data_IF_431247103528
#
_entry.id   IF_431247103528
#
_cell.length_a   1.000
_cell.length_b   1.000
_cell.length_c   1.000
_cell.angle_alpha   90.00
_cell.angle_beta   90.00
_cell.angle_gamma   90.00
#
_symmetry.space_group_name_H-M   'P 1'
#
loop_
_entity.id
_entity.type
_entity.pdbx_description
1 polymer ?
#
# COMPACT_ATOMS: atom_id res chain seq x y z
N UNK A 1 42.94 45.11 41.56
CA UNK A 1 42.25 45.37 40.29
C UNK A 1 41.69 44.76 39.51
N UNK A 2 40.83 44.07 39.22
CA UNK A 2 40.37 43.71 37.35
C UNK A 2 41.16 42.45 36.73
N UNK A 3 40.95 41.54 36.86
CA UNK A 3 40.06 41.12 35.37
C UNK A 3 40.76 40.87 34.17
N UNK A 4 41.18 39.75 33.68
CA UNK A 4 40.28 38.71 33.08
C UNK A 4 40.88 37.74 32.72
N UNK A 5 40.10 36.82 32.97
CA UNK A 5 39.91 35.40 32.35
C UNK A 5 39.37 35.03 31.44
N UNK A 6 39.61 35.21 29.64
CA UNK A 6 39.14 34.73 28.51
C UNK A 6 39.07 33.26 28.99
N UNK A 7 37.51 32.65 28.70
CA UNK A 7 37.03 31.32 28.59
C UNK A 7 36.96 30.92 27.12
N UNK A 8 37.40 29.58 26.79
CA UNK A 8 37.14 28.62 25.67
C UNK A 8 35.78 29.20 24.93
N UNK A 9 36.39 28.17 23.65
CA UNK A 9 35.99 28.33 22.02
C UNK A 9 36.09 27.26 22.06
N UNK A 10 35.34 26.21 22.74
CA UNK A 10 34.96 25.02 22.26
C UNK A 10 33.53 24.51 22.93
N UNK A 11 32.50 24.93 22.38
CA UNK A 11 31.63 24.10 22.18
C UNK A 11 30.16 24.66 21.78
N UNK A 12 29.99 24.50 20.33
CA UNK A 12 29.00 24.93 19.81
C UNK A 12 28.89 24.32 18.36
N UNK A 13 29.30 23.06 18.10
CA UNK A 13 28.79 22.21 16.79
C UNK A 13 28.31 20.88 16.92
N UNK A 14 27.35 20.77 17.87
CA UNK A 14 26.91 19.34 18.11
C UNK A 14 24.97 19.56 17.86
N UNK A 15 24.44 20.25 17.35
CA UNK A 15 22.79 20.42 17.09
C UNK A 15 22.26 20.73 16.11
N UNK A 16 23.19 20.26 15.26
CA UNK A 16 22.19 19.77 13.43
C UNK A 16 22.50 18.41 12.86
N UNK A 17 22.99 17.66 13.30
CA UNK A 17 22.81 16.18 13.15
C UNK A 17 21.63 15.36 13.08
N UNK A 18 20.76 15.71 14.27
CA UNK A 18 19.31 15.05 14.38
C UNK A 18 18.12 15.46 13.67
N UNK A 19 17.92 15.80 13.11
CA UNK A 19 16.86 16.90 12.13
C UNK A 19 16.44 15.59 10.74
N UNK A 20 17.15 15.10 10.46
CA UNK A 20 17.44 14.88 8.54
C UNK A 20 16.73 12.95 8.88
N UNK A 21 16.55 12.48 9.62
CA UNK A 21 16.04 10.73 9.27
C UNK A 21 14.37 10.95 8.92
N UNK A 22 13.65 11.71 10.07
CA UNK A 22 12.13 11.76 9.58
C UNK A 22 11.51 12.22 8.64
N UNK A 23 12.26 12.64 7.99
CA UNK A 23 11.66 13.28 6.59
C UNK A 23 11.45 12.59 5.15
N UNK A 24 12.64 11.41 5.33
CA UNK A 24 13.05 10.60 4.63
C UNK A 24 12.21 9.41 4.58
N UNK A 25 12.12 8.80 5.52
CA UNK A 25 10.93 7.65 5.89
C UNK A 25 9.58 8.22 6.07
N UNK A 26 8.66 9.48 5.86
CA UNK A 26 7.38 9.64 5.11
C UNK A 26 7.80 9.75 3.98
N UNK A 27 8.86 10.41 2.91
CA UNK A 27 8.75 10.25 1.32
C UNK A 27 9.19 8.84 0.59
N UNK A 28 9.63 8.04 1.75
CA UNK A 28 9.52 6.79 1.12
C UNK A 28 8.37 6.03 1.00
N UNK A 29 7.51 5.99 2.03
CA UNK A 29 6.46 5.35 2.58
C UNK A 29 4.96 6.08 1.55
N UNK A 30 5.42 7.05 0.85
CA UNK A 30 4.34 8.10 0.11
C UNK A 30 4.72 7.29 -1.52
N UNK A 31 6.28 7.21 -1.77
CA UNK A 31 6.37 6.27 -2.77
C UNK A 31 5.94 4.86 -2.87
N UNK A 32 6.02 4.46 -1.90
CA UNK A 32 5.51 3.18 -2.14
C UNK A 32 4.14 3.21 -2.22
N UNK A 33 3.29 4.04 -1.31
CA UNK A 33 1.79 3.58 -1.54
C UNK A 33 1.46 4.35 -2.91
N UNK A 34 1.98 5.23 -3.59
CA UNK A 34 2.14 6.10 -4.77
C UNK A 34 2.08 4.45 -5.98
N UNK A 35 3.32 4.03 -5.83
CA UNK A 35 3.83 2.83 -6.71
C UNK A 35 2.70 1.48 -6.28
N UNK A 36 1.91 1.60 -5.35
CA UNK A 36 0.65 0.78 -5.25
C UNK A 36 -0.24 1.25 -6.17
N UNK A 37 -0.91 2.36 -5.92
CA UNK A 37 -1.63 2.92 -7.00
C UNK A 37 -1.83 3.08 -8.13
N UNK A 38 -0.33 3.31 -8.59
CA UNK A 38 -0.11 3.50 -10.16
C UNK A 38 -0.20 2.35 -10.87
N UNK A 39 0.32 0.92 -10.16
CA UNK A 39 -0.02 -0.25 -10.51
C UNK A 39 -1.36 -0.69 -10.72
N UNK A 40 -2.05 -0.52 -9.68
CA UNK A 40 -2.98 -1.05 -10.13
C UNK A 40 -4.36 -0.25 -11.06
N UNK A 41 -3.99 0.97 -10.68
CA UNK A 41 -4.72 2.34 -11.44
C UNK A 41 -4.29 2.85 -12.78
N UNK A 42 -2.62 2.17 -13.39
CA UNK A 42 -2.27 2.44 -14.51
C UNK A 42 -2.17 0.82 -15.68
N UNK A 43 -2.78 0.32 -15.18
CA UNK A 43 -2.56 -1.01 -15.73
C UNK A 43 -4.07 -1.03 -17.22
N UNK A 44 -3.19 -0.18 -18.08
CA UNK A 44 -4.14 -0.01 -19.63
C UNK A 44 -4.96 -1.73 -20.06
N UNK A 45 -4.29 -2.59 -19.67
CA UNK A 45 -4.62 -4.07 -19.98
C UNK A 45 -6.00 -4.55 -18.95
N UNK A 46 -6.31 -3.78 -17.91
CA UNK A 46 -7.01 -4.15 -16.84
C UNK A 46 -8.83 -4.24 -17.61
N UNK A 47 -8.90 -3.53 -18.77
CA UNK A 47 -10.21 -3.43 -19.53
C UNK A 47 -10.34 -5.18 -20.28
N UNK A 48 -9.65 -5.27 -21.19
CA UNK A 48 -9.83 -6.88 -21.73
C UNK A 48 -9.56 -7.92 -20.67
N UNK A 49 -9.18 -8.04 -19.34
CA UNK A 49 -9.43 -8.89 -18.36
C UNK A 49 -10.49 -8.90 -17.37
N UNK A 50 -11.15 -7.86 -17.22
CA UNK A 50 -12.27 -7.79 -16.40
C UNK A 50 -13.70 -8.48 -17.61
N UNK A 51 -14.23 -9.48 -16.65
CA UNK A 51 -14.89 -10.72 -17.21
C UNK A 51 -16.05 -9.70 -18.13
N UNK A 52 -17.32 -9.26 -16.74
CA UNK A 52 -18.52 -8.45 -16.39
C UNK A 52 -18.48 -6.60 -16.49
N UNK A 53 -19.24 -6.44 -17.01
CA UNK A 53 -20.06 -5.21 -16.85
C UNK A 53 -20.82 -4.46 -15.68
N UNK A 54 -20.52 -3.92 -15.53
CA UNK A 54 -21.62 -3.41 -14.19
C UNK A 54 -21.82 -3.90 -12.58
N UNK A 55 -20.42 -4.41 -12.75
CA UNK A 55 -20.30 -5.37 -11.20
C UNK A 55 -18.84 -4.06 -10.55
N UNK A 56 -18.93 -4.76 -9.02
CA UNK A 56 -18.26 -3.85 -8.23
C UNK A 56 -17.04 -5.24 -7.77
N UNK A 57 -15.80 -5.33 -8.25
CA UNK A 57 -14.97 -6.04 -7.66
C UNK A 57 -14.39 -5.81 -6.62
N UNK A 58 -14.16 -6.47 -5.40
CA UNK A 58 -13.67 -6.29 -3.94
C UNK A 58 -12.97 -7.47 -4.26
N UNK A 59 -11.36 -7.29 -3.43
CA UNK A 59 -10.50 -8.27 -3.07
C UNK A 59 -9.64 -7.72 -2.27
N UNK A 60 -7.97 -8.31 -1.84
CA UNK A 60 -6.72 -7.67 -1.55
C UNK A 60 -5.89 -8.93 -1.71
N UNK A 61 -5.50 -8.14 -1.67
CA UNK A 61 -3.66 -8.69 -2.01
C UNK A 61 -2.56 -8.66 -0.37
N UNK A 62 -2.53 -9.86 0.39
CA UNK A 62 -2.13 -10.13 1.41
C UNK A 62 -0.04 -10.33 1.14
N UNK A 63 0.56 -9.65 1.02
CA UNK A 63 2.12 -9.79 1.00
C UNK A 63 2.59 -10.31 2.41
N UNK A 64 3.27 -10.88 2.47
CA UNK A 64 3.73 -11.77 3.41
C UNK A 64 5.65 -11.45 3.26
N UNK A 65 5.97 -10.70 3.91
CA UNK A 65 7.49 -10.02 4.44
C UNK A 65 7.86 -11.03 5.24
N UNK A 66 9.09 -11.10 5.69
CA UNK A 66 9.97 -11.92 7.08
C UNK A 66 11.03 -10.64 6.03
N UNK A 67 11.62 -10.79 7.61
CA UNK A 67 13.68 -10.22 8.11
C UNK A 67 14.42 -11.52 7.97
N UNK A 68 15.26 -12.14 7.17
CA UNK A 68 15.89 -13.18 7.04
C UNK A 68 17.31 -12.95 8.23
N UNK A 69 18.38 -13.24 8.62
CA UNK A 69 19.48 -13.44 9.54
C UNK A 69 20.37 -12.40 9.11
N UNK A 70 20.59 -12.04 8.15
CA UNK A 70 21.59 -11.11 7.52
C UNK A 70 20.66 -9.55 7.76
N UNK A 71 19.55 -9.45 8.07
CA UNK A 71 18.92 -8.04 8.57
C UNK A 71 17.94 -7.80 6.67
N UNK A 72 17.82 -8.91 6.21
CA UNK A 72 17.54 -8.57 4.68
C UNK A 72 16.11 -8.64 4.35
N UNK A 73 15.40 -8.14 3.91
CA UNK A 73 14.06 -8.16 4.50
C UNK A 73 13.29 -9.06 2.83
N UNK A 74 12.87 -10.19 2.77
CA UNK A 74 12.04 -11.19 1.79
C UNK A 74 10.89 -11.05 1.80
N UNK A 75 9.71 -10.53 0.30
CA UNK A 75 8.34 -11.53 0.34
C UNK A 75 8.61 -13.07 0.17
N UNK A 76 7.78 -12.99 1.31
CA UNK A 76 7.63 -14.78 1.34
C UNK A 76 6.42 -15.39 0.59
N UNK A 77 5.46 -14.73 0.52
CA UNK A 77 3.90 -15.15 -0.29
C UNK A 77 3.44 -14.23 -0.46
N UNK A 78 3.04 -14.15 -1.94
CA UNK A 78 1.91 -13.03 -2.38
C UNK A 78 0.86 -14.00 -2.84
N UNK A 79 -0.50 -13.55 -1.99
CA UNK A 79 -1.91 -14.09 -1.73
C UNK A 79 -2.88 -13.06 -2.11
N UNK A 80 -3.92 -13.72 -3.28
CA UNK A 80 -5.08 -12.40 -3.07
C UNK A 80 -6.30 -13.24 -2.52
N UNK A 81 -6.79 -12.91 -2.06
CA UNK A 81 -8.67 -12.97 -1.29
C UNK A 81 -9.14 -13.44 -2.79
N UNK A 82 -9.54 -13.00 -3.73
CA UNK A 82 -10.64 -14.42 -5.01
C UNK A 82 -9.40 -14.24 -5.73
N UNK A 83 -9.78 -15.37 -6.50
CA UNK A 83 -9.11 -16.00 -7.70
C UNK A 83 -9.19 -14.89 -8.82
N UNK A 84 -10.31 -14.21 -8.78
CA UNK A 84 -10.31 -13.12 -9.94
C UNK A 84 -9.30 -11.64 -10.29
N UNK A 85 -8.41 -11.67 -8.57
CA UNK A 85 -7.99 -11.01 -8.91
C UNK A 85 -6.70 -11.54 -9.17
N UNK A 86 -5.86 -12.46 -9.56
CA UNK A 86 -4.81 -12.95 -9.91
C UNK A 86 -5.00 -12.86 -12.26
N UNK A 87 -6.47 -12.94 -12.51
CA UNK A 87 -6.92 -12.78 -13.35
C UNK A 87 -6.90 -11.40 -13.94
N UNK A 88 -7.01 -10.69 -13.57
CA UNK A 88 -6.90 -9.01 -13.48
C UNK A 88 -5.70 -8.33 -13.39
N UNK A 89 -4.60 -9.13 -12.40
CA UNK A 89 -3.85 -8.46 -12.11
C UNK A 89 -2.47 -9.44 -12.20
N UNK A 90 -2.10 -10.32 -13.40
CA UNK A 90 -1.25 -11.50 -13.16
C UNK A 90 -0.01 -11.03 -12.96
N UNK A 91 0.34 -9.79 -13.32
CA UNK A 91 1.54 -9.24 -12.99
C UNK A 91 1.94 -8.82 -11.35
N UNK A 92 1.08 -9.16 -10.20
CA UNK A 92 0.95 -8.69 -8.91
C UNK A 92 2.24 -9.13 -8.03
N UNK A 93 2.86 -9.77 -9.22
CA UNK A 93 4.80 -9.92 -8.57
C UNK A 93 5.88 -8.85 -8.31
N UNK A 94 4.85 -7.86 -8.87
CA UNK A 94 5.53 -6.18 -8.89
C UNK A 94 5.44 -5.96 -7.53
N UNK A 95 4.70 -6.47 -6.23
CA UNK A 95 4.58 -5.87 -5.61
C UNK A 95 6.19 -6.84 -4.12
N UNK A 96 6.94 -7.79 -4.78
CA UNK A 96 7.85 -7.67 -4.29
C UNK A 96 9.10 -6.38 -4.41
N UNK A 97 9.05 -5.83 -5.51
CA UNK A 97 10.30 -4.44 -5.70
C UNK A 97 9.92 -3.57 -4.98
N UNK A 98 8.74 -3.62 -4.48
CA UNK A 98 8.24 -2.26 -3.28
C UNK A 98 9.50 -2.20 -1.89
N UNK A 99 9.92 -0.79 -1.40
CA UNK A 99 10.41 -0.92 -0.03
C UNK A 99 9.41 -1.76 1.12
N UNK A 100 9.83 -2.62 0.99
CA UNK A 100 8.85 -2.88 2.51
C UNK A 100 9.48 -2.32 3.99
N UNK A 101 10.66 -2.33 4.11
CA UNK A 101 11.34 -2.20 4.85
C UNK A 101 10.80 -0.71 5.96
N UNK A 102 10.38 0.38 4.91
CA UNK A 102 9.96 1.36 5.69
C UNK A 102 8.79 1.54 6.81
N UNK A 103 7.81 0.06 6.87
CA UNK A 103 6.75 0.12 7.61
C UNK A 103 7.54 -1.04 8.80
N UNK A 104 8.22 -2.21 8.18
CA UNK A 104 8.51 -3.32 9.11
C UNK A 104 8.87 -2.96 10.50
N UNK A 105 9.82 -1.40 10.84
CA UNK A 105 10.45 -1.01 11.88
C UNK A 105 11.14 -2.31 12.18
N UNK A 106 10.84 -2.54 13.88
CA UNK A 106 11.54 -3.66 14.51
C UNK A 106 10.50 -5.10 14.25
N UNK A 107 9.99 -4.99 13.38
CA UNK A 107 9.07 -6.36 13.17
C UNK A 107 10.13 -7.63 12.50
N UNK A 108 10.25 -8.48 13.16
CA UNK A 108 10.73 -9.66 12.29
C UNK A 108 9.67 -10.45 11.32
N UNK A 109 8.35 -10.23 11.13
CA UNK A 109 7.52 -10.77 9.99
C UNK A 109 6.61 -9.98 10.53
N UNK A 110 5.66 -9.21 9.31
CA UNK A 110 4.52 -9.15 8.78
C UNK A 110 3.86 -9.53 7.75
N UNK A 111 2.30 -9.20 7.55
CA UNK A 111 1.42 -9.26 6.68
C UNK A 111 0.76 -7.78 6.23
N UNK A 112 1.06 -7.80 4.87
CA UNK A 112 0.37 -6.24 4.32
C UNK A 112 -0.38 -6.69 3.83
N UNK A 113 -1.34 -6.12 4.15
CA UNK A 113 -3.05 -5.85 3.06
C UNK A 113 -3.56 -4.91 2.60
N UNK A 114 -3.31 -5.02 0.85
CA UNK A 114 -3.48 -4.10 -0.11
C UNK A 114 -4.77 -4.48 -0.54
N UNK A 115 -5.96 -3.33 0.09
CA UNK A 115 -7.50 -3.50 -0.18
C UNK A 115 -7.60 -3.11 -1.93
N UNK A 116 -8.06 -3.40 -2.75
CA UNK A 116 -8.59 -3.02 -4.34
C UNK A 116 -9.69 -3.15 -4.40
N UNK A 117 -10.66 -2.10 -4.99
CA UNK A 117 -11.93 -1.79 -5.20
C UNK A 117 -12.10 -1.31 -6.78
N UNK A 118 -12.32 -2.58 -7.94
CA UNK A 118 -12.77 -1.78 -9.15
C UNK A 118 -13.86 -1.93 -9.37
N UNK A 119 -14.78 -0.85 -9.30
CA UNK A 119 -15.97 -0.32 -10.32
C UNK A 119 -15.92 -0.44 -11.79
N UNK A 120 -16.84 -1.49 -12.22
CA UNK A 120 -16.27 -1.47 -14.10
C UNK A 120 -18.42 -1.20 -14.14
N UNK A 121 -18.04 0.30 -14.93
CA UNK A 121 -19.48 0.66 -15.50
C UNK A 121 -19.46 0.10 -16.62
N UNK A 122 -20.79 -0.28 -16.98
CA UNK A 122 -21.30 0.15 -18.65
C UNK A 122 -21.61 1.03 -19.13
N UNK A 123 -21.32 1.25 -20.63
CA UNK A 123 -21.48 3.05 -21.22
C UNK A 123 -22.98 3.24 -20.86
N UNK A 124 -23.79 2.65 -20.59
CA UNK A 124 -25.23 2.41 -20.79
C UNK A 124 -25.73 2.63 -18.93
N UNK A 125 -24.85 1.91 -18.34
CA UNK A 125 -25.46 1.92 -16.83
C UNK A 125 -24.96 3.21 -15.83
N UNK A 126 -25.81 3.26 -14.77
CA UNK A 126 -25.39 4.46 -14.09
C UNK A 126 -24.34 3.77 -13.11
N UNK A 127 -23.47 4.73 -12.83
CA UNK A 127 -22.36 4.79 -11.67
C UNK A 127 -23.16 3.87 -10.98
N UNK A 128 -22.35 3.14 -10.15
CA UNK A 128 -23.16 2.51 -9.05
C UNK A 128 -23.03 4.12 -8.16
N UNK A 129 -23.75 4.19 -7.17
CA UNK A 129 -23.74 5.60 -6.51
C UNK A 129 -23.32 5.08 -5.13
N UNK A 130 -21.63 3.92 -4.67
CA UNK A 130 -21.20 3.39 -3.90
C UNK A 130 -20.43 4.78 -3.41
N UNK A 131 -20.92 5.30 -2.42
CA UNK A 131 -20.03 6.41 -1.78
C UNK A 131 -18.64 5.97 -1.05
N UNK A 132 -17.28 5.82 -1.15
CA UNK A 132 -16.03 5.18 -0.92
C UNK A 132 -15.83 4.75 0.29
N UNK A 133 -16.87 5.83 1.10
CA UNK A 133 -17.26 5.20 2.61
C UNK A 133 -17.58 3.62 3.13
N UNK A 134 -19.33 3.66 1.61
CA UNK A 134 -19.41 2.18 2.14
C UNK A 134 -18.64 0.88 1.37
N UNK A 135 -18.29 2.10 0.51
CA UNK A 135 -16.63 0.06 0.08
C UNK A 135 -15.99 0.17 0.95
N UNK A 136 -15.41 1.14 1.49
CA UNK A 136 -14.57 0.98 3.09
C UNK A 136 -15.07 0.08 3.80
N UNK A 137 -16.17 0.32 4.29
CA UNK A 137 -17.13 -0.71 5.89
C UNK A 137 -17.34 -1.75 5.20
N UNK A 138 -17.52 -1.85 3.95
CA UNK A 138 -17.80 -4.04 3.05
C UNK A 138 -16.19 -4.24 3.34
N UNK A 139 -15.49 -3.79 2.69
CA UNK A 139 -13.97 -4.03 2.69
C UNK A 139 -13.39 -4.18 3.91
N UNK A 140 -13.33 -3.42 4.69
CA UNK A 140 -13.48 -3.48 5.97
C UNK A 140 -14.07 -4.83 6.89
N UNK A 141 -15.44 -5.24 6.76
CA UNK A 141 -16.11 -6.49 7.19
C UNK A 141 -15.50 -7.37 6.46
N UNK A 142 -14.61 -7.62 5.41
CA UNK A 142 -13.96 -8.88 5.21
C UNK A 142 -12.90 -9.32 5.99
N UNK A 143 -12.39 -8.40 7.04
CA UNK A 143 -11.48 -8.55 7.63
C UNK A 143 -11.98 -8.97 9.64
N UNK A 144 -13.22 -9.12 9.20
CA UNK A 144 -13.57 -9.14 10.80
C UNK A 144 -13.30 -10.64 11.62
N UNK A 145 -12.92 -11.20 10.56
CA UNK A 145 -13.49 -12.58 11.13
C UNK A 145 -11.96 -13.38 10.98
N UNK A 146 -10.73 -12.59 10.67
CA UNK A 146 -8.99 -13.22 11.08
C UNK A 146 -9.13 -12.75 12.47
N UNK A 147 -8.41 -13.85 13.29
CA UNK A 147 -8.26 -14.01 14.52
C UNK A 147 -6.60 -13.21 14.31
N UNK A 148 -6.27 -12.05 13.98
CA UNK A 148 -5.33 -11.57 14.84
C UNK A 148 -5.30 -10.21 14.26
N UNK A 149 -5.87 -9.16 14.23
CA UNK A 149 -5.46 -8.00 13.52
C UNK A 149 -4.31 -7.51 13.80
N UNK A 150 -3.29 -7.15 15.24
CA UNK A 150 -2.10 -6.83 15.32
C UNK A 150 -0.90 -7.11 14.54
N UNK A 151 -0.82 -8.24 13.62
CA UNK A 151 0.06 -8.85 12.75
C UNK A 151 -0.17 -8.32 11.65
N UNK A 152 -1.27 -7.44 10.80
CA UNK A 152 -1.60 -6.93 9.49
C UNK A 152 -0.95 -5.81 9.81
N UNK A 153 -0.63 -5.19 8.88
CA UNK A 153 -0.08 -3.64 8.09
C UNK A 153 -1.22 -3.16 7.15
N UNK A 154 -2.50 -2.68 7.37
CA UNK A 154 -3.69 -2.45 6.25
C UNK A 154 -2.99 -0.93 5.25
N UNK A 155 -3.15 -1.05 4.11
CA UNK A 155 -3.40 0.04 3.32
C UNK A 155 -4.50 0.91 3.40
N UNK A 156 -4.47 1.84 2.57
CA UNK A 156 -5.44 2.70 2.06
C UNK A 156 -6.42 1.96 0.84
N UNK A 157 -6.69 1.78 0.76
CA UNK A 157 -7.91 1.16 -1.07
C UNK A 157 -7.62 1.70 -1.61
N UNK A 158 -6.79 1.14 -2.47
CA UNK A 158 -7.02 1.48 -4.07
C UNK A 158 -8.35 1.27 -4.50
N UNK A 159 -8.90 2.32 -4.73
CA UNK A 159 -10.16 2.39 -5.44
C UNK A 159 -10.30 3.32 -6.70
N UNK A 160 -10.89 2.76 -7.92
CA UNK A 160 -10.84 2.98 -9.00
C UNK A 160 -11.92 2.89 -10.12
N UNK A 161 -12.66 3.19 -10.67
CA UNK A 161 -13.25 3.07 -12.13
C UNK A 161 -13.43 2.81 -13.29
N UNK A 162 -13.38 1.96 -14.06
CA UNK A 162 -13.23 1.86 -15.31
C UNK A 162 -14.58 1.81 -15.97
N UNK A 163 -14.78 2.43 -17.37
CA UNK A 163 -15.70 2.13 -18.25
C UNK A 163 -15.73 0.83 -19.52
N UNK A 164 -16.22 0.39 -19.38
CA UNK A 164 -16.40 -0.88 -20.69
C UNK A 164 -17.34 -0.43 -21.42
N UNK A 165 -17.10 -0.19 -23.02
CA UNK A 165 -17.72 -0.03 -23.91
C UNK A 165 -18.34 -1.60 -24.44
N UNK A 166 -19.89 -1.99 -24.48
CA UNK A 166 -20.42 -3.39 -24.64
C UNK A 166 -20.92 -2.36 -26.04
N UNK A 167 -20.21 -3.49 -26.89
CA UNK A 167 -20.74 -3.76 -28.29
C UNK A 167 -21.54 -4.68 -28.76
N UNK A 168 -22.39 -4.42 -28.73
CA UNK A 168 -24.29 -5.15 -28.86
C UNK A 168 -23.62 -6.03 -30.64
#
# INVERSE_FOLDING_TARGET
MALELRPTITTLLLIWALSGSTQSVSTVKQEVEKSISDFFMGDKGIFERVPDSGKVYRFFFQVDVSRTGNRRLSVTSIKASDTIAYKLYPDSHFLKTLQWNVYMHKRKKASFIIPVVLDVISSKGKTHKNERSDQLKAFRSLFKNDGNIEDYIYFRPVVFVISKQMFD
#
